data_IF_810671376383
#
_entry.id   IF_810671376383
#
_cell.length_a   1.000
_cell.length_b   1.000
_cell.length_c   1.000
_cell.angle_alpha   90.00
_cell.angle_beta   90.00
_cell.angle_gamma   90.00
#
_symmetry.space_group_name_H-M   'P 1'
#
loop_
_entity.id
_entity.type
_entity.pdbx_description
1 polymer ?
#
# COMPACT_ATOMS: atom_id res chain seq x y z
N UNK A 1 -6.47 -14.77 8.56
CA UNK A 1 -7.21 -15.42 7.05
C UNK A 1 -6.73 -14.65 6.57
N UNK A 2 -5.85 -14.97 5.05
CA UNK A 2 -5.84 -14.45 3.89
C UNK A 2 -6.90 -14.15 3.20
N UNK A 3 -7.52 -13.06 2.74
CA UNK A 3 -8.78 -12.76 1.85
C UNK A 3 -8.32 -12.43 0.60
N UNK A 4 -9.31 -12.11 -0.31
CA UNK A 4 -8.97 -10.88 -1.74
C UNK A 4 -8.88 -9.97 -1.11
N UNK A 5 -7.48 -8.98 -1.74
CA UNK A 5 -7.36 -7.94 -1.19
C UNK A 5 -6.66 -7.77 0.09
N UNK A 6 -6.03 -8.72 0.73
CA UNK A 6 -6.18 -7.72 2.33
C UNK A 6 -5.80 -9.31 3.31
N UNK A 7 -6.07 -9.24 4.51
CA UNK A 7 -6.20 -10.10 5.22
C UNK A 7 -7.18 -9.74 6.71
N UNK A 8 -7.71 -10.97 7.25
CA UNK A 8 -8.76 -10.67 8.14
C UNK A 8 -8.38 -11.51 9.75
N UNK A 9 -8.61 -10.96 10.71
CA UNK A 9 -8.38 -11.20 11.89
C UNK A 9 -9.76 -11.22 13.05
N UNK A 10 -9.59 -12.15 13.51
CA UNK A 10 -11.03 -12.48 14.03
C UNK A 10 -9.92 -12.10 15.91
N UNK A 11 -10.65 -10.90 16.44
CA UNK A 11 -10.27 -10.11 17.91
C UNK A 11 -10.53 -10.85 19.24
N UNK A 12 -10.36 -11.08 20.09
CA UNK A 12 -10.41 -12.14 21.61
C UNK A 12 -11.90 -11.34 21.99
N UNK A 13 -12.17 -10.22 21.69
CA UNK A 13 -13.85 -9.58 22.06
C UNK A 13 -14.32 -10.01 20.81
N UNK A 14 -14.29 -10.88 19.65
CA UNK A 14 -15.28 -11.24 18.40
C UNK A 14 -15.60 -10.08 17.47
N UNK A 15 -14.37 -8.70 17.35
CA UNK A 15 -14.26 -8.43 16.31
C UNK A 15 -13.65 -8.49 15.21
N UNK A 16 -13.81 -8.18 14.05
CA UNK A 16 -12.95 -8.72 12.94
C UNK A 16 -12.49 -7.03 12.26
N UNK A 17 -11.39 -7.72 12.19
CA UNK A 17 -9.88 -6.09 11.63
C UNK A 17 -9.89 -7.09 10.38
N UNK A 18 -9.77 -5.97 9.76
CA UNK A 18 -9.32 -6.68 8.08
C UNK A 18 -8.35 -5.13 7.82
N UNK A 19 -6.50 -6.13 7.27
CA UNK A 19 -5.59 -5.32 6.94
C UNK A 19 -5.60 -5.19 5.47
N UNK A 20 -6.31 -3.94 4.72
CA UNK A 20 -5.74 -4.13 3.09
C UNK A 20 -4.38 -4.67 3.09
N UNK A 21 -4.24 -5.30 1.59
CA UNK A 21 -3.47 -5.02 0.54
C UNK A 21 -2.15 -3.84 0.37
N UNK A 22 -0.73 -4.29 0.64
CA UNK A 22 -0.15 -2.96 0.12
C UNK A 22 -0.54 -2.03 -1.14
N UNK A 23 -0.65 -0.81 -0.93
CA UNK A 23 -1.28 0.13 -2.60
C UNK A 23 -2.86 -0.42 -2.70
N UNK A 24 -3.43 -1.22 -1.80
CA UNK A 24 -4.57 -1.46 -2.50
C UNK A 24 -5.66 -0.51 -1.95
N UNK A 25 -6.73 -0.19 -2.96
CA UNK A 25 -7.79 0.34 -2.93
C UNK A 25 -9.30 0.30 -3.78
N UNK A 26 -10.02 0.43 -3.19
CA UNK A 26 -11.32 -0.35 -3.92
C UNK A 26 -12.37 -0.53 -3.20
N UNK A 27 -13.47 -1.55 -3.41
CA UNK A 27 -14.43 -2.58 -2.93
C UNK A 27 -13.51 -3.81 -3.12
N UNK A 28 -14.07 -4.35 -1.95
CA UNK A 28 -13.89 -5.46 -1.77
C UNK A 28 -14.63 -6.49 -0.34
N UNK A 29 -15.03 -7.68 -1.17
CA UNK A 29 -15.97 -8.77 -0.16
C UNK A 29 -15.00 -9.81 0.43
N UNK A 30 -15.53 -10.26 1.83
CA UNK A 30 -14.81 -11.59 2.23
C UNK A 30 -16.19 -12.07 2.67
N UNK A 31 -16.16 -13.48 3.06
CA UNK A 31 -17.59 -14.08 3.43
C UNK A 31 -17.26 -14.54 5.03
N UNK A 32 -17.50 -14.94 6.25
CA UNK A 32 -17.28 -15.55 7.23
C UNK A 32 -18.50 -16.14 7.71
N UNK A 33 -18.43 -17.21 8.72
CA UNK A 33 -19.40 -18.31 8.91
C UNK A 33 -19.06 -18.63 10.49
N UNK A 34 -20.50 -18.42 11.08
CA UNK A 34 -20.77 -18.62 12.52
C UNK A 34 -21.23 -20.01 12.78
N UNK A 35 -21.01 -20.82 13.50
CA UNK A 35 -21.69 -21.83 14.12
C UNK A 35 -22.24 -21.74 15.25
N UNK A 36 -23.46 -21.78 15.87
CA UNK A 36 -23.82 -21.98 16.74
C UNK A 36 -25.27 -22.45 17.16
N UNK A 37 -25.24 -23.34 18.94
CA UNK A 37 -26.12 -24.10 19.09
C UNK A 37 -26.36 -25.42 17.82
N UNK A 38 -25.24 -25.37 16.69
CA UNK A 38 -25.56 -26.81 15.87
C UNK A 38 -26.04 -26.25 14.75
N UNK A 39 -25.92 -24.70 14.56
CA UNK A 39 -26.58 -24.03 13.46
C UNK A 39 -25.20 -23.50 12.96
N UNK A 40 -25.58 -23.53 11.37
CA UNK A 40 -24.41 -22.43 10.58
C UNK A 40 -24.89 -21.73 10.09
N UNK A 41 -24.55 -19.99 10.20
CA UNK A 41 -24.84 -19.24 9.23
C UNK A 41 -23.74 -18.61 8.88
N UNK A 42 -23.86 -17.87 7.24
CA UNK A 42 -22.69 -17.56 6.28
C UNK A 42 -23.23 -16.06 6.16
N UNK A 43 -21.81 -15.00 6.32
CA UNK A 43 -22.19 -13.60 5.84
C UNK A 43 -21.64 -13.53 5.26
N UNK A 44 -21.51 -12.20 4.39
CA UNK A 44 -20.85 -11.37 3.42
C UNK A 44 -20.58 -10.12 4.00
N UNK A 45 -18.87 -9.69 4.13
CA UNK A 45 -19.22 -8.38 4.61
C UNK A 45 -18.43 -7.79 3.28
N UNK A 46 -19.33 -6.40 3.38
CA UNK A 46 -18.70 -5.74 1.59
C UNK A 46 -17.67 -4.36 2.41
N UNK A 47 -16.54 -3.99 2.04
CA UNK A 47 -15.95 -2.59 2.52
C UNK A 47 -15.74 -1.99 1.43
N UNK A 48 -14.95 -0.84 1.64
CA UNK A 48 -14.69 0.26 1.04
C UNK A 48 -13.53 0.94 0.89
N UNK A 49 -12.36 0.39 0.53
CA UNK A 49 -10.74 1.42 0.92
C UNK A 49 -10.60 2.23 0.18
N UNK A 50 -10.57 3.40 0.87
CA UNK A 50 -10.38 4.67 0.40
C UNK A 50 -9.14 5.04 -0.06
N UNK A 51 -8.63 5.54 -1.42
CA UNK A 51 -7.50 5.76 -1.50
C UNK A 51 -6.64 6.35 -0.61
N UNK A 52 -5.64 6.78 -0.29
CA UNK A 52 -5.01 7.98 0.29
C UNK A 52 -4.01 8.45 -0.16
N UNK A 53 -3.92 9.75 -0.87
CA UNK A 53 -2.68 10.10 -1.74
C UNK A 53 -1.49 10.58 -1.02
N UNK A 54 -0.32 9.26 -1.51
CA UNK A 54 1.08 9.78 -0.99
C UNK A 54 2.02 10.83 -1.32
N UNK A 55 1.97 11.77 -0.22
CA UNK A 55 3.11 12.84 -0.91
C UNK A 55 3.88 12.41 -1.85
N UNK A 56 4.51 13.67 -2.86
CA UNK A 56 5.70 13.44 -3.67
C UNK A 56 6.95 12.75 -2.86
N UNK A 57 7.70 11.95 -2.66
CA UNK A 57 8.49 12.29 -2.17
C UNK A 57 10.31 12.16 -3.33
N UNK A 58 11.15 13.60 -2.89
CA UNK A 58 11.87 14.22 -3.74
C UNK A 58 13.02 13.32 -3.65
N UNK A 59 12.87 12.34 -4.75
CA UNK A 59 14.89 11.53 -4.71
C UNK A 59 15.50 12.80 -5.20
N UNK A 60 15.76 13.84 -5.22
CA UNK A 60 16.80 14.53 -5.85
C UNK A 60 17.81 14.46 -4.70
N UNK A 61 19.21 14.22 -5.33
CA UNK A 61 20.19 14.38 -4.62
C UNK A 61 20.38 15.33 -3.76
N UNK A 62 21.21 15.83 -2.55
CA UNK A 62 20.90 17.06 -1.99
C UNK A 62 21.87 17.34 -2.47
N UNK A 63 22.23 19.07 -1.58
CA UNK A 63 22.97 20.01 -3.09
C UNK A 63 23.84 19.81 -3.16
N UNK A 64 23.72 19.86 -4.82
CA UNK A 64 25.36 19.33 -5.64
C UNK A 64 25.69 20.48 -5.57
N UNK A 65 27.19 20.24 -5.18
CA UNK A 65 28.32 21.55 -5.32
C UNK A 65 29.53 21.31 -5.80
N UNK A 66 29.77 21.83 -7.17
CA UNK A 66 30.78 21.68 -7.87
C UNK A 66 31.59 23.06 -8.60
N UNK A 67 32.77 22.49 -8.09
CA UNK A 67 33.91 23.58 -8.53
C UNK A 67 33.62 24.19 -10.00
N UNK A 68 33.33 25.62 -10.54
CA UNK A 68 33.07 26.03 -11.78
C UNK A 68 33.67 25.08 -12.58
N UNK A 69 35.22 24.40 -12.56
CA UNK A 69 36.02 24.11 -13.83
C UNK A 69 36.17 22.68 -13.70
N UNK A 70 35.32 22.08 -12.59
CA UNK A 70 35.24 20.56 -12.27
C UNK A 70 33.92 19.69 -13.61
N UNK A 71 34.65 19.06 -14.45
CA UNK A 71 33.75 18.27 -15.05
C UNK A 71 32.53 17.23 -14.39
N UNK A 72 31.54 17.36 -14.65
CA UNK A 72 30.05 16.98 -14.14
C UNK A 72 30.02 15.64 -15.20
N UNK A 73 29.88 14.28 -14.92
CA UNK A 73 29.27 13.63 -15.73
C UNK A 73 27.97 13.25 -15.28
N UNK A 74 27.04 13.68 -16.41
CA UNK A 74 25.67 13.32 -15.87
C UNK A 74 25.29 12.12 -16.15
N UNK A 75 25.04 11.18 -15.52
CA UNK A 75 24.29 9.74 -15.64
C UNK A 75 23.00 9.63 -14.68
N UNK A 76 21.91 8.83 -15.53
CA UNK A 76 20.67 8.23 -14.43
C UNK A 76 21.67 7.26 -13.14
N UNK A 77 22.57 6.75 -12.90
CA UNK A 77 23.29 5.94 -12.07
C UNK A 77 23.64 7.12 -10.95
N UNK A 78 23.70 8.19 -11.44
CA UNK A 78 24.26 9.12 -10.18
C UNK A 78 23.13 10.42 -10.08
N UNK A 79 22.44 10.01 -10.36
CA UNK A 79 20.42 11.23 -9.88
C UNK A 79 20.87 12.65 -10.54
N UNK A 80 21.59 13.12 -11.66
CA UNK A 80 22.25 14.03 -12.32
C UNK A 80 21.54 13.63 -13.37
N UNK A 81 20.53 13.08 -14.26
CA UNK A 81 20.71 12.92 -15.94
C UNK A 81 19.92 14.02 -16.49
N UNK A 82 20.31 15.01 -17.29
CA UNK A 82 19.42 15.52 -18.11
C UNK A 82 19.50 14.66 -19.12
N UNK A 83 17.96 14.48 -18.92
CA UNK A 83 16.89 14.35 -20.08
C UNK A 83 16.63 15.23 -20.97
N UNK A 84 16.65 15.84 -22.18
CA UNK A 84 16.66 15.89 -23.32
C UNK A 84 15.55 15.23 -23.75
N UNK A 85 14.00 15.63 -23.90
CA UNK A 85 12.40 14.69 -24.91
C UNK A 85 13.09 15.34 -25.81
#
# INVERSE_FOLDING_TARGET
VNVVNGTVLLNADGTLSFSPAANFNGTTDFTYTVTSGGTTETATVSLTVNAVNDAPVNSVSGAQTLSEDANQVFSSANGNALSVA
#
